data_IF_617199592117
#
_entry.id   IF_617199592117
#
_cell.length_a   1.000
_cell.length_b   1.000
_cell.length_c   1.000
_cell.angle_alpha   90.00
_cell.angle_beta   90.00
_cell.angle_gamma   90.00
#
_symmetry.space_group_name_H-M   'P 1'
#
loop_
_entity.id
_entity.type
_entity.pdbx_description
1 polymer ?
#
# COMPACT_ATOMS: atom_id res chain seq x y z
N UNK A 1 29.23 -5.68 -9.93
CA UNK A 1 28.78 -5.64 -8.51
C UNK A 1 27.53 -6.21 -8.41
N UNK A 2 28.16 -7.05 -7.09
CA UNK A 2 26.90 -8.03 -6.47
C UNK A 2 25.54 -6.94 -6.15
N UNK A 3 24.62 -7.20 -6.78
CA UNK A 3 23.25 -6.66 -6.46
C UNK A 3 22.93 -6.88 -5.00
N UNK A 4 23.43 -6.16 -4.29
CA UNK A 4 22.92 -6.58 -2.78
C UNK A 4 20.99 -7.00 -2.89
N UNK A 5 20.67 -8.03 -2.50
CA UNK A 5 19.36 -8.31 -2.67
C UNK A 5 18.35 -7.48 -1.80
N UNK A 6 17.86 -6.21 -1.43
CA UNK A 6 17.28 -5.72 -1.30
C UNK A 6 16.00 -6.50 -0.36
N UNK A 7 16.64 -6.60 0.89
CA UNK A 7 15.20 -7.70 1.82
C UNK A 7 13.98 -6.85 1.83
N UNK A 8 12.88 -7.09 1.56
CA UNK A 8 11.38 -6.01 1.50
C UNK A 8 10.33 -6.60 2.65
N UNK A 9 9.86 -6.18 3.47
CA UNK A 9 9.49 -6.29 4.77
C UNK A 9 7.98 -6.05 4.10
N UNK A 10 7.05 -7.20 4.96
CA UNK A 10 5.58 -7.04 4.90
C UNK A 10 5.28 -5.15 5.03
N UNK A 11 5.77 -4.56 5.90
CA UNK A 11 6.06 -3.06 6.34
C UNK A 11 5.73 -2.37 5.39
N UNK A 12 7.21 -2.66 4.40
CA UNK A 12 7.30 -1.82 3.19
C UNK A 12 6.41 -1.85 2.23
N UNK A 13 5.35 -3.52 2.26
CA UNK A 13 4.11 -3.73 0.95
C UNK A 13 3.25 -2.76 1.78
N UNK A 14 2.86 -2.91 2.85
CA UNK A 14 1.57 -2.33 3.21
C UNK A 14 2.11 -0.33 2.85
N UNK A 15 2.84 -0.18 3.10
CA UNK A 15 3.43 1.43 2.67
C UNK A 15 3.19 1.83 1.43
N UNK A 16 3.76 0.68 0.32
CA UNK A 16 3.34 1.31 -1.05
C UNK A 16 2.10 0.86 -1.48
N UNK A 17 1.52 -0.27 -0.99
CA UNK A 17 0.14 -0.16 -1.26
C UNK A 17 -0.77 1.12 -0.56
N UNK A 18 -0.46 1.41 0.66
CA UNK A 18 -1.20 2.50 0.72
C UNK A 18 -0.75 4.13 0.14
N UNK A 19 0.51 4.36 -0.26
CA UNK A 19 0.73 5.40 -1.13
C UNK A 19 0.15 4.87 -2.50
N UNK A 20 0.16 4.32 -3.30
CA UNK A 20 -0.40 4.18 -4.81
C UNK A 20 -2.26 4.17 -4.28
N UNK A 21 -2.89 3.30 -3.77
CA UNK A 21 -4.50 4.25 -3.27
C UNK A 21 -4.67 5.79 -2.83
N UNK A 22 -3.49 6.20 -2.12
CA UNK A 22 -3.63 7.60 -2.20
C UNK A 22 -3.30 8.40 -2.92
N UNK A 23 -2.75 8.40 -4.13
CA UNK A 23 -1.99 9.26 -4.73
C UNK A 23 -3.34 8.68 -6.28
N UNK A 24 -3.60 7.26 -6.31
CA UNK A 24 -4.32 7.10 -7.52
C UNK A 24 -5.73 7.84 -6.97
N UNK A 25 -6.59 7.66 -5.94
CA UNK A 25 -7.47 8.31 -5.50
C UNK A 25 -7.59 9.85 -5.47
N UNK A 26 -6.16 10.56 -4.96
CA UNK A 26 -6.06 11.95 -5.16
C UNK A 26 -6.31 12.27 -6.14
N UNK A 27 -5.50 11.81 -7.33
CA UNK A 27 -5.93 11.93 -9.23
C UNK A 27 -6.78 11.64 -9.51
N UNK A 28 -8.14 10.95 -9.09
CA UNK A 28 -9.25 10.75 -9.43
C UNK A 28 -10.13 11.88 -8.65
N UNK A 29 -10.07 12.14 -7.68
CA UNK A 29 -10.79 13.55 -6.84
C UNK A 29 -10.52 14.78 -7.04
N UNK A 30 -8.99 14.67 -7.73
CA UNK A 30 -8.81 16.20 -8.12
C UNK A 30 -8.23 17.27 -7.13
N UNK A 31 -8.52 16.83 -5.88
CA UNK A 31 -8.41 17.32 -4.69
C UNK A 31 -7.64 16.27 -3.43
N UNK A 32 -6.68 17.36 -2.34
CA UNK A 32 -6.58 16.24 -1.75
C UNK A 32 -7.66 14.99 -0.84
N UNK A 33 -7.51 14.44 -0.33
CA UNK A 33 -8.47 13.57 0.87
C UNK A 33 -8.68 14.16 1.86
N UNK A 34 -9.58 13.99 2.12
CA UNK A 34 -10.09 14.23 4.01
C UNK A 34 -9.46 12.85 4.94
N UNK A 35 -9.78 13.48 5.91
CA UNK A 35 -8.88 12.65 7.17
C UNK A 35 -9.72 11.31 7.54
N UNK A 36 -11.07 11.20 6.42
CA UNK A 36 -11.74 10.03 6.44
C UNK A 36 -11.57 9.60 5.22
N UNK A 37 -11.28 9.76 4.41
CA UNK A 37 -10.38 9.59 3.14
C UNK A 37 -9.49 8.82 3.44
N UNK A 38 -8.86 9.23 3.59
CA UNK A 38 -7.16 8.72 4.23
C UNK A 38 -7.39 7.56 4.91
N UNK A 39 -8.27 7.89 5.84
CA UNK A 39 -8.57 6.78 6.77
C UNK A 39 -8.99 4.85 6.05
N UNK A 40 -9.75 5.04 5.26
CA UNK A 40 -10.43 4.39 4.71
C UNK A 40 -9.36 4.00 3.32
N UNK A 41 -8.61 4.73 2.70
CA UNK A 41 -7.45 4.34 2.12
C UNK A 41 -6.24 3.38 2.71
N UNK A 42 -6.22 3.61 3.68
CA UNK A 42 -5.10 3.23 5.26
C UNK A 42 -5.90 1.58 5.07
N UNK A 43 -7.01 1.79 5.30
CA UNK A 43 -7.68 0.38 5.71
C UNK A 43 -7.41 -0.57 4.47
N UNK A 44 -8.40 -0.04 3.20
CA UNK A 44 -8.09 -0.31 1.75
C UNK A 44 -6.94 -0.79 1.47
N UNK A 45 -6.00 -0.61 1.74
CA UNK A 45 -4.52 -0.71 1.65
C UNK A 45 -4.02 -1.73 2.30
N UNK A 46 -4.18 -1.83 3.62
CA UNK A 46 -4.03 -3.02 4.34
C UNK A 46 -4.44 -4.48 3.84
N UNK A 47 -6.25 -4.34 3.88
CA UNK A 47 -7.07 -5.37 3.65
C UNK A 47 -6.13 -6.07 1.59
N UNK A 48 -6.24 -5.35 1.20
CA UNK A 48 -5.22 -5.56 -0.44
C UNK A 48 -3.88 -6.07 -0.40
N UNK A 49 -3.58 -5.50 0.60
CA UNK A 49 -1.49 -6.56 0.74
C UNK A 49 -1.63 -7.52 1.65
N UNK A 50 -2.58 -7.61 2.49
CA UNK A 50 -2.78 -8.96 3.26
C UNK A 50 -3.53 -10.46 2.58
N UNK A 51 -4.39 -9.64 0.96
CA UNK A 51 -4.59 -10.93 0.26
C UNK A 51 -3.39 -11.43 -0.22
N UNK A 52 -2.69 -9.90 -1.28
CA UNK A 52 -1.58 -10.40 -1.82
C UNK A 52 -0.48 -11.40 -0.79
N UNK A 53 -0.20 -11.01 -0.07
CA UNK A 53 0.47 -11.28 1.24
C UNK A 53 0.32 -13.15 1.07
N UNK A 54 -0.95 -13.07 1.63
CA UNK A 54 -1.59 -14.63 2.32
C UNK A 54 -1.36 -15.61 0.13
N UNK A 55 -2.03 -14.85 -0.96
CA UNK A 55 -1.10 -15.31 -1.72
C UNK A 55 0.05 -15.96 -2.39
N UNK A 56 1.05 -14.90 -1.96
CA UNK A 56 2.30 -15.28 -1.62
C UNK A 56 2.52 -16.28 -0.95
N UNK A 57 1.96 -16.59 -0.12
CA UNK A 57 2.21 -17.20 1.35
C UNK A 57 3.32 -16.89 2.29
N UNK A 58 3.57 -15.23 2.31
CA UNK A 58 4.27 -14.78 3.21
C UNK A 58 3.77 -14.73 4.51
N UNK A 59 2.57 -15.12 4.93
CA UNK A 59 2.22 -14.93 5.92
C UNK A 59 0.55 -15.69 6.19
#
# INVERSE_FOLDING_TARGET
>A
MAAQAKKYTVADVYQEANKMLTEEMSSIKRRPLNNSEETKMKQLGKLISNMVLKEMKVI
#
